data_IF_884027037415
#
_entry.id   IF_884027037415
#
_cell.length_a   1.000
_cell.length_b   1.000
_cell.length_c   1.000
_cell.angle_alpha   90.00
_cell.angle_beta   90.00
_cell.angle_gamma   90.00
#
_symmetry.space_group_name_H-M   'P 1'
#
loop_
_entity.id
_entity.type
_entity.pdbx_description
1 polymer ?
#
# COMPACT_ATOMS: atom_id res chain seq x y z
N UNK A 1 -32.43 -27.34 -4.11
CA UNK A 1 -31.42 -27.32 -5.06
C UNK A 1 -31.28 -25.66 -4.91
N UNK A 2 -30.62 -24.87 -4.09
CA UNK A 2 -29.59 -23.29 -4.12
C UNK A 2 -28.40 -23.41 -3.85
N UNK A 3 -27.70 -24.65 -3.84
CA UNK A 3 -26.12 -24.21 -2.78
C UNK A 3 -25.31 -25.00 -4.25
N UNK A 4 -25.79 -24.82 -5.41
CA UNK A 4 -24.81 -24.62 -6.21
C UNK A 4 -23.54 -23.55 -6.70
N UNK A 5 -22.23 -23.77 -6.87
CA UNK A 5 -21.64 -22.41 -7.34
C UNK A 5 -21.96 -22.02 -8.16
N UNK A 6 -21.60 -20.77 -7.96
CA UNK A 6 -21.99 -20.03 -9.14
C UNK A 6 -20.48 -19.76 -10.54
N UNK A 7 -21.51 -20.16 -11.96
CA UNK A 7 -20.77 -20.74 -12.50
C UNK A 7 -19.56 -19.38 -13.16
N UNK A 8 -17.95 -20.03 -13.93
CA UNK A 8 -16.89 -19.18 -13.83
C UNK A 8 -17.51 -17.92 -14.84
N UNK A 9 -17.33 -17.45 -14.33
CA UNK A 9 -17.21 -15.23 -14.97
C UNK A 9 -16.26 -15.36 -15.98
N UNK A 10 -16.12 -14.86 -17.40
CA UNK A 10 -14.68 -14.39 -17.73
C UNK A 10 -14.91 -13.00 -17.96
N UNK A 11 -13.71 -12.63 -18.43
CA UNK A 11 -13.44 -11.02 -18.81
C UNK A 11 -14.57 -10.58 -19.73
N UNK A 12 -15.10 -11.10 -20.13
CA UNK A 12 -16.22 -11.02 -21.37
C UNK A 12 -17.45 -10.24 -20.11
N UNK A 13 -17.75 -10.81 -19.32
CA UNK A 13 -19.01 -10.71 -18.10
C UNK A 13 -19.15 -9.83 -17.89
N UNK A 14 -17.87 -8.88 -17.53
CA UNK A 14 -18.43 -7.42 -16.99
C UNK A 14 -19.15 -6.70 -17.05
N UNK A 15 -20.08 -6.71 -18.17
CA UNK A 15 -21.37 -6.13 -18.29
C UNK A 15 -22.25 -7.17 -17.02
N UNK A 16 -22.32 -8.06 -17.14
CA UNK A 16 -23.26 -8.81 -16.60
C UNK A 16 -22.85 -8.18 -15.17
N UNK A 17 -21.69 -8.67 -14.62
CA UNK A 17 -21.12 -8.69 -13.10
C UNK A 17 -21.59 -7.07 -12.71
N UNK A 18 -21.77 -6.00 -13.48
CA UNK A 18 -22.01 -4.78 -13.49
C UNK A 18 -23.74 -4.93 -12.72
N UNK A 19 -24.48 -5.51 -13.62
CA UNK A 19 -25.68 -5.34 -13.60
C UNK A 19 -26.20 -6.14 -12.55
N UNK A 20 -25.39 -7.63 -12.05
CA UNK A 20 -25.77 -8.06 -11.23
C UNK A 20 -25.37 -6.97 -9.75
N UNK A 21 -23.99 -6.61 -9.99
CA UNK A 21 -23.72 -5.80 -8.77
C UNK A 21 -24.68 -4.69 -8.16
N UNK A 22 -25.72 -4.09 -9.02
CA UNK A 22 -26.24 -3.20 -9.35
C UNK A 22 -27.97 -3.70 -8.63
N UNK A 23 -28.25 -5.23 -9.07
CA UNK A 23 -29.29 -5.55 -8.55
C UNK A 23 -29.11 -6.46 -7.01
N UNK A 24 -27.80 -6.77 -6.76
CA UNK A 24 -27.48 -7.35 -5.40
C UNK A 24 -27.28 -6.07 -4.21
N UNK A 25 -26.93 -4.87 -4.73
CA UNK A 25 -27.10 -3.70 -4.28
C UNK A 25 -28.24 -3.27 -3.54
N UNK A 26 -29.41 -3.29 -4.81
CA UNK A 26 -30.89 -3.08 -4.47
C UNK A 26 -31.54 -3.54 -3.94
N UNK A 27 -31.12 -5.12 -4.05
CA UNK A 27 -32.34 -5.72 -3.38
C UNK A 27 -31.41 -6.90 -1.99
N UNK A 28 -30.25 -6.01 -1.44
CA UNK A 28 -29.29 -6.59 -0.67
C UNK A 28 -29.04 -8.19 -0.44
N UNK A 29 -28.43 -8.71 -1.57
CA UNK A 29 -27.85 -10.03 -1.77
C UNK A 29 -26.70 -9.85 -1.50
N UNK A 30 -25.95 -10.44 -0.41
CA UNK A 30 -24.75 -10.62 0.04
C UNK A 30 -23.61 -11.66 -0.70
N UNK A 31 -24.41 -12.57 -0.84
CA UNK A 31 -23.73 -13.46 -2.06
C UNK A 31 -22.96 -13.28 -3.22
N UNK A 32 -24.06 -12.32 -4.25
CA UNK A 32 -24.07 -11.57 -5.21
C UNK A 32 -23.18 -10.62 -5.38
N UNK A 33 -22.45 -9.93 -4.20
CA UNK A 33 -21.63 -8.96 -4.17
C UNK A 33 -20.61 -9.48 -3.87
N UNK A 34 -20.54 -10.42 -2.85
CA UNK A 34 -19.13 -11.57 -3.10
C UNK A 34 -18.64 -11.54 -4.20
N UNK A 35 -19.30 -12.50 -5.32
CA UNK A 35 -19.22 -12.99 -6.34
C UNK A 35 -18.78 -11.37 -7.50
N UNK A 36 -19.53 -10.62 -7.09
CA UNK A 36 -18.82 -9.52 -7.76
C UNK A 36 -17.78 -8.94 -7.56
N UNK A 37 -17.46 -9.01 -6.18
CA UNK A 37 -15.88 -8.51 -5.86
C UNK A 37 -15.23 -8.91 -6.16
N UNK A 38 -14.94 -10.69 -5.83
CA UNK A 38 -14.36 -11.24 -6.16
C UNK A 38 -14.00 -11.41 -7.96
N UNK A 39 -15.08 -10.87 -8.58
CA UNK A 39 -14.49 -11.15 -10.19
C UNK A 39 -13.87 -9.63 -10.16
N UNK A 40 -13.81 -8.24 -9.70
CA UNK A 40 -13.57 -6.97 -10.06
C UNK A 40 -11.94 -7.44 -8.53
N UNK A 41 -11.71 -7.85 -8.35
CA UNK A 41 -10.48 -8.29 -7.52
C UNK A 41 -9.60 -9.04 -8.81
N UNK A 42 -10.03 -10.03 -9.56
CA UNK A 42 -9.29 -11.17 -10.17
C UNK A 42 -9.12 -10.14 -11.74
N UNK A 43 -9.91 -9.19 -12.12
CA UNK A 43 -9.47 -8.11 -13.08
C UNK A 43 -8.54 -7.50 -12.84
N UNK A 44 -8.63 -6.90 -11.52
CA UNK A 44 -7.93 -5.96 -11.20
C UNK A 44 -5.89 -6.86 -11.12
N UNK A 45 -5.70 -7.68 -10.72
CA UNK A 45 -4.85 -8.51 -10.42
C UNK A 45 -4.70 -8.68 -12.06
N UNK A 46 -5.20 -9.04 -12.78
CA UNK A 46 -5.01 -9.30 -14.32
C UNK A 46 -4.30 -8.04 -15.34
N UNK A 47 -4.95 -6.95 -14.72
CA UNK A 47 -4.52 -5.46 -15.02
C UNK A 47 -5.33 -5.27 -16.13
N UNK A 48 -6.35 -5.85 -16.17
CA UNK A 48 -7.24 -5.31 -16.92
C UNK A 48 -8.31 -3.91 -15.83
N UNK A 49 -8.25 -4.02 -14.95
CA UNK A 49 -8.64 -3.09 -14.41
C UNK A 49 -7.46 -1.80 -13.19
N UNK A 50 -7.63 -1.08 -13.12
CA UNK A 50 -6.72 -0.09 -12.16
C UNK A 50 -7.51 -0.28 -10.90
N UNK A 51 -6.53 0.10 -9.58
CA UNK A 51 -6.94 -0.13 -8.43
C UNK A 51 -7.82 1.15 -8.00
N UNK A 52 -7.54 1.66 -8.57
CA UNK A 52 -8.74 3.19 -8.84
C UNK A 52 -10.04 3.17 -9.13
N UNK A 53 -9.99 2.26 -10.12
CA UNK A 53 -11.65 2.00 -10.96
C UNK A 53 -12.13 0.75 -10.00
N UNK A 54 -11.35 0.00 -9.52
CA UNK A 54 -12.03 -1.07 -8.69
C UNK A 54 -12.52 -0.48 -7.68
N UNK A 55 -11.99 0.67 -6.75
CA UNK A 55 -12.05 1.48 -5.67
C UNK A 55 -13.72 2.11 -6.20
N UNK A 56 -13.91 2.56 -7.47
CA UNK A 56 -15.29 3.79 -7.90
C UNK A 56 -16.28 2.76 -8.38
N UNK A 57 -16.24 1.30 -8.33
CA UNK A 57 -16.83 0.40 -8.77
C UNK A 57 -17.57 -0.18 -7.55
N UNK A 58 -16.43 -0.26 -6.31
CA UNK A 58 -16.67 -0.89 -5.12
C UNK A 58 -17.98 0.06 -4.18
N UNK A 59 -17.35 1.37 -4.60
CA UNK A 59 -18.15 2.62 -4.10
C UNK A 59 -19.66 2.50 -4.14
N UNK A 60 -19.91 2.50 -5.39
CA UNK A 60 -20.93 2.83 -6.86
C UNK A 60 -21.53 1.53 -6.43
N UNK A 61 -21.23 0.31 -5.59
CA UNK A 61 -21.89 -0.74 -5.76
C UNK A 61 -22.48 -0.75 -4.20
N UNK A 62 -21.68 -0.31 -2.84
CA UNK A 62 -21.80 -0.98 -1.86
C UNK A 62 -20.85 -1.92 -1.67
N UNK A 63 -19.98 -2.51 -2.30
CA UNK A 63 -18.98 -3.52 -2.50
C UNK A 63 -17.82 -3.26 -1.31
N UNK A 64 -18.36 -3.26 0.28
CA UNK A 64 -17.20 -3.23 1.18
C UNK A 64 -15.89 -3.57 1.03
N UNK A 65 -15.49 -5.54 1.01
CA UNK A 65 -14.77 -5.83 0.79
C UNK A 65 -13.62 -5.67 0.13
N UNK A 66 -14.25 -5.12 -1.43
CA UNK A 66 -13.61 -4.29 -2.94
C UNK A 66 -13.55 -3.25 -2.27
N UNK A 67 -13.96 -2.08 -1.63
CA UNK A 67 -13.44 -1.10 -1.69
C UNK A 67 -12.29 -0.59 -0.62
N UNK A 68 -12.27 -1.51 0.75
CA UNK A 68 -11.30 -1.64 1.79
C UNK A 68 -9.94 -1.79 0.88
N UNK A 69 -10.39 -3.16 0.12
CA UNK A 69 -8.74 -4.44 -0.45
C UNK A 69 -8.38 -3.35 -2.23
N UNK A 70 -8.99 -2.24 -2.20
CA UNK A 70 -8.95 -1.64 -3.22
C UNK A 70 -8.67 -0.06 -3.45
N UNK A 71 -8.76 0.49 -1.91
CA UNK A 71 -8.06 1.81 -1.38
C UNK A 71 -6.19 1.23 -1.21
N UNK A 72 -6.77 -0.12 -0.18
CA UNK A 72 -5.25 -0.16 0.13
C UNK A 72 -4.19 -0.54 -0.62
N UNK A 73 -4.68 -0.88 -2.19
CA UNK A 73 -3.84 -1.35 -3.33
C UNK A 73 -3.61 0.06 -3.94
N UNK A 74 -4.83 0.90 -4.32
CA UNK A 74 -4.41 2.23 -4.58
C UNK A 74 -3.39 3.13 -4.19
N UNK A 75 -3.21 3.03 -2.67
CA UNK A 75 -2.03 3.90 -2.60
C UNK A 75 -0.55 3.79 -3.15
N UNK A 76 -0.43 3.03 -3.73
CA UNK A 76 0.99 2.61 -4.88
C UNK A 76 0.71 3.63 -5.95
N UNK A 77 -0.21 4.58 -6.39
CA UNK A 77 -1.06 5.33 -7.71
C UNK A 77 -0.67 6.19 -7.10
N UNK A 78 0.02 7.21 -7.57
CA UNK A 78 -0.71 8.89 -7.71
C UNK A 78 -1.92 9.06 -7.74
N UNK A 79 -2.60 9.58 -6.68
CA UNK A 79 -4.22 10.24 -6.61
C UNK A 79 -4.56 11.49 -7.36
N UNK A 80 -3.34 12.16 -7.50
CA UNK A 80 -3.73 13.10 -8.54
C UNK A 80 -3.26 13.08 -9.83
N UNK A 81 -3.42 11.92 -10.53
CA UNK A 81 -3.19 12.05 -11.70
C UNK A 81 -4.33 10.60 -12.04
N UNK A 82 -5.32 11.09 -11.14
CA UNK A 82 -6.93 10.48 -11.26
C UNK A 82 -7.58 10.70 -12.72
N UNK A 83 -7.88 10.01 -13.25
CA UNK A 83 -8.26 9.84 -14.69
C UNK A 83 -9.92 10.56 -14.21
N UNK A 84 -10.45 11.74 -14.73
CA UNK A 84 -11.83 12.43 -14.15
C UNK A 84 -12.88 11.71 -14.63
N UNK A 85 -13.01 10.48 -15.52
CA UNK A 85 -14.24 9.90 -15.22
C UNK A 85 -14.20 9.11 -14.01
N UNK A 86 -13.14 8.67 -13.54
CA UNK A 86 -12.81 7.66 -12.54
C UNK A 86 -12.81 8.47 -11.29
N UNK A 87 -12.94 9.91 -11.13
CA UNK A 87 -12.90 10.89 -10.05
C UNK A 87 -14.57 10.85 -10.25
N UNK A 88 -15.08 11.28 -11.38
CA UNK A 88 -16.60 11.36 -11.66
C UNK A 88 -17.54 10.01 -10.89
N UNK A 89 -17.01 9.05 -10.96
CA UNK A 89 -17.50 7.41 -10.71
C UNK A 89 -17.58 7.41 -8.92
N UNK A 90 -16.44 8.08 -8.45
CA UNK A 90 -15.64 7.71 -6.82
C UNK A 90 -16.84 9.00 -6.20
N UNK A 91 -16.81 10.22 -6.65
CA UNK A 91 -17.69 10.95 -6.19
C UNK A 91 -16.56 12.05 -5.03
N UNK A 92 -17.10 13.71 -5.04
CA UNK A 92 -15.99 14.34 -4.32
C UNK A 92 -15.78 13.50 -3.05
N UNK A 93 -17.21 13.55 -2.21
CA UNK A 93 -16.65 12.76 -0.38
C UNK A 93 -15.65 11.98 -0.72
N UNK A 94 -16.19 10.46 -2.00
CA UNK A 94 -14.87 9.50 -1.20
C UNK A 94 -13.80 9.53 -1.95
N UNK A 95 -13.18 10.68 -2.39
CA UNK A 95 -12.51 10.76 -2.98
C UNK A 95 -11.57 11.93 -2.08
N UNK A 96 -12.03 12.59 -1.16
CA UNK A 96 -11.75 13.12 0.12
C UNK A 96 -10.98 12.19 1.14
N UNK A 97 -12.00 11.41 1.09
CA UNK A 97 -12.12 9.96 2.62
C UNK A 97 -10.90 9.23 1.29
N UNK A 98 -10.69 9.06 0.44
CA UNK A 98 -9.56 8.29 -0.20
C UNK A 98 -8.02 9.19 -0.14
N UNK A 99 -8.44 10.05 -0.02
CA UNK A 99 -6.99 11.47 -0.22
C UNK A 99 -6.18 11.29 1.64
N UNK A 100 -7.45 11.44 1.86
CA UNK A 100 -7.28 11.62 3.68
C UNK A 100 -6.21 10.32 4.38
N UNK A 101 -6.93 8.87 3.76
CA UNK A 101 -5.99 7.76 3.35
C UNK A 101 -4.92 7.62 3.44
N UNK A 102 -4.74 8.30 2.09
CA UNK A 102 -3.34 8.09 1.20
C UNK A 102 -2.31 9.09 2.33
N UNK A 103 -2.87 9.77 2.85
CA UNK A 103 -1.90 11.31 3.53
C UNK A 103 -1.59 10.23 5.15
N UNK A 104 -2.49 9.76 5.60
CA UNK A 104 -2.49 9.20 6.78
C UNK A 104 -1.41 8.00 6.87
N UNK A 105 -1.50 6.81 6.13
CA UNK A 105 -0.20 6.30 6.11
C UNK A 105 0.93 7.04 5.34
N UNK A 106 1.27 7.85 4.60
CA UNK A 106 2.27 8.31 4.38
C UNK A 106 2.73 9.17 5.36
N UNK A 107 1.72 9.83 5.89
CA UNK A 107 2.47 10.49 7.21
C UNK A 107 3.27 9.60 8.90
N UNK A 108 2.33 8.38 8.73
CA UNK A 108 2.66 7.52 9.31
C UNK A 108 3.88 6.85 9.54
N UNK A 109 3.97 6.26 8.24
CA UNK A 109 5.72 5.62 7.63
C UNK A 109 6.57 6.80 7.72
N UNK A 110 6.19 7.78 7.17
CA UNK A 110 7.51 9.23 7.42
C UNK A 110 7.68 9.41 8.96
N UNK A 111 6.90 9.63 9.60
CA UNK A 111 7.29 9.62 10.44
C UNK A 111 8.37 8.69 11.59
N UNK A 112 7.21 7.02 11.47
CA UNK A 112 8.44 6.08 11.79
C UNK A 112 10.01 6.12 11.01
N UNK A 113 10.46 6.33 9.61
CA UNK A 113 11.35 6.40 8.88
C UNK A 113 12.00 7.59 9.40
N UNK A 114 11.49 8.63 10.34
CA UNK A 114 12.51 9.83 10.72
C UNK A 114 12.58 9.51 12.12
N UNK A 115 11.91 8.93 12.98
CA UNK A 115 12.06 8.69 14.34
C UNK A 115 13.48 7.64 14.33
N UNK A 116 13.36 6.67 13.29
CA UNK A 116 14.53 5.54 13.22
C UNK A 116 16.00 6.35 13.06
N UNK A 117 16.38 6.14 14.39
CA UNK A 117 18.30 6.05 14.09
C UNK A 117 18.84 5.24 14.89
N UNK A 118 20.33 5.34 14.02
CA UNK A 118 21.12 4.84 14.70
C UNK A 118 22.63 5.47 15.45
N UNK A 119 22.26 5.33 16.73
CA UNK A 119 23.06 6.17 17.06
C UNK A 119 24.76 5.77 17.34
N UNK A 120 25.74 6.44 16.75
CA UNK A 120 26.83 6.36 16.23
C UNK A 120 27.74 6.15 17.81
N UNK A 121 27.58 6.66 19.09
CA UNK A 121 28.06 6.20 20.29
C UNK A 121 27.60 5.19 20.73
N UNK A 122 26.33 4.39 20.33
CA UNK A 122 26.17 3.08 20.88
C UNK A 122 27.32 2.11 20.07
N UNK A 123 27.44 2.19 18.95
CA UNK A 123 28.67 1.83 18.11
C UNK A 123 30.23 1.54 17.91
N UNK A 124 30.07 2.86 18.74
CA UNK A 124 31.72 3.79 18.77
C UNK A 124 32.34 2.39 19.63
N UNK A 125 31.91 2.04 20.56
CA UNK A 125 33.05 1.21 21.77
C UNK A 125 33.22 -0.35 20.85
N UNK A 126 32.72 -0.60 19.83
CA UNK A 126 33.00 -1.64 18.90
C UNK A 126 33.57 -1.74 17.16
N UNK A 127 33.52 -0.07 17.14
CA UNK A 127 33.34 0.08 15.79
C UNK A 127 34.87 0.99 15.47
N UNK A 128 35.75 0.98 16.83
CA UNK A 128 37.12 1.77 16.41
C UNK A 128 37.97 1.81 15.10
N UNK A 129 38.18 0.84 14.38
CA UNK A 129 39.10 0.48 13.60
C UNK A 129 38.55 1.78 11.86
N UNK A 130 37.27 2.31 12.63
CA UNK A 130 36.78 2.76 10.69
C UNK A 130 36.27 4.14 11.64
N UNK A 131 36.49 4.79 12.56
CA UNK A 131 36.18 6.32 12.59
C UNK A 131 34.76 6.42 12.88
N UNK A 132 33.82 5.97 13.36
CA UNK A 132 32.40 5.70 13.49
C UNK A 132 31.45 6.01 12.07
N UNK A 133 31.64 5.93 10.88
CA UNK A 133 31.03 6.54 9.55
C UNK A 133 30.63 5.10 8.92
N UNK A 134 30.34 4.02 9.69
CA UNK A 134 30.73 2.64 9.37
C UNK A 134 29.16 2.53 8.85
N UNK A 135 28.19 2.96 9.87
CA UNK A 135 26.64 2.47 9.58
C UNK A 135 25.74 3.85 9.12
N UNK A 136 26.57 4.58 9.89
CA UNK A 136 25.73 6.11 9.61
C UNK A 136 25.41 6.14 8.18
N UNK A 137 26.18 6.19 7.17
CA UNK A 137 26.54 6.60 5.90
C UNK A 137 25.35 5.73 5.04
N UNK A 138 25.87 4.39 5.06
CA UNK A 138 24.87 3.47 4.36
C UNK A 138 23.14 3.72 4.98
N UNK A 139 22.75 3.95 6.57
CA UNK A 139 21.75 4.68 6.89
C UNK A 139 21.15 5.72 6.08
N UNK A 140 21.56 6.48 6.29
CA UNK A 140 21.19 7.52 5.02
C UNK A 140 20.91 7.63 3.61
N UNK A 141 21.71 6.70 3.34
CA UNK A 141 21.29 6.16 1.72
C UNK A 141 19.99 5.07 1.53
N UNK A 142 19.58 4.55 2.89
CA UNK A 142 18.89 3.56 3.13
C UNK A 142 17.46 4.19 3.15
N UNK A 143 17.85 5.29 4.28
CA UNK A 143 16.55 5.85 4.21
C UNK A 143 15.79 6.70 2.62
N UNK A 144 16.81 7.34 2.32
CA UNK A 144 16.71 8.31 1.31
C UNK A 144 16.11 7.72 -0.20
N UNK A 145 16.33 6.17 -0.28
CA UNK A 145 16.06 5.42 -1.02
C UNK A 145 14.61 4.37 -0.24
N UNK A 146 14.24 4.10 0.69
CA UNK A 146 12.66 4.48 1.37
C UNK A 146 11.56 5.48 1.68
N UNK A 147 12.19 6.82 0.95
CA UNK A 147 11.46 7.83 1.64
C UNK A 147 10.14 7.84 0.51
N UNK A 148 8.96 7.57 1.20
CA UNK A 148 7.68 7.66 0.60
C UNK A 148 7.57 9.14 -0.36
N UNK A 149 7.31 9.33 -1.21
CA UNK A 149 7.35 10.30 -2.26
C UNK A 149 6.27 11.17 -1.95
N UNK A 150 6.09 12.24 -1.97
CA UNK A 150 5.19 13.72 -1.33
C UNK A 150 4.26 13.41 -2.64
N UNK A 151 4.96 13.54 -3.95
CA UNK A 151 4.26 13.48 -5.42
C UNK A 151 4.84 12.01 -6.05
N UNK A 152 4.56 11.44 -6.86
CA UNK A 152 5.43 10.50 -7.81
C UNK A 152 5.21 11.63 -9.16
N UNK A 153 6.32 11.19 -9.29
CA UNK A 153 7.00 12.19 -11.20
C UNK A 153 6.37 11.65 -11.82
N UNK A 154 6.16 12.00 -13.42
CA UNK A 154 5.92 11.95 -14.41
C UNK A 154 5.82 10.49 -14.76
N UNK A 155 7.24 9.73 -14.37
CA UNK A 155 7.98 9.19 -15.22
C UNK A 155 7.63 7.73 -14.44
N UNK A 156 6.79 7.57 -13.18
CA UNK A 156 6.25 6.55 -12.12
C UNK A 156 7.78 5.94 -11.51
N UNK A 157 8.90 6.61 -11.27
CA UNK A 157 10.21 6.25 -10.77
C UNK A 157 10.21 6.02 -9.37
N UNK A 158 8.89 6.61 -8.45
CA UNK A 158 9.30 7.12 -7.07
C UNK A 158 7.79 6.09 -7.01
N UNK A 159 7.61 5.52 -6.44
CA UNK A 159 6.23 4.55 -5.93
C UNK A 159 6.33 4.42 -4.51
N UNK A 160 5.54 4.37 -3.92
CA UNK A 160 5.37 3.64 -2.06
C UNK A 160 5.93 2.88 -1.89
N UNK A 161 7.41 3.13 -0.83
CA UNK A 161 8.35 1.33 -0.62
C UNK A 161 7.32 0.68 -0.29
N UNK A 162 8.14 -0.57 -0.95
CA UNK A 162 7.19 -1.70 -0.75
C UNK A 162 8.09 -2.61 0.60
N UNK A 163 7.19 -3.85 1.10
CA UNK A 163 8.36 -4.78 2.21
C UNK A 163 9.84 -5.43 1.16
N UNK A 164 9.28 -5.79 0.05
CA UNK A 164 10.64 -5.93 -0.54
C UNK A 164 11.67 -5.33 -1.35
N UNK A 165 11.41 -3.77 -1.20
CA UNK A 165 12.27 -2.95 -1.36
C UNK A 165 13.32 -2.69 0.25
N UNK A 166 12.69 -2.78 1.01
CA UNK A 166 13.96 -2.86 2.23
C UNK A 166 14.48 -3.86 2.06
N UNK A 167 14.35 -4.89 2.22
CA UNK A 167 15.56 -6.32 1.80
C UNK A 167 16.97 -6.43 0.92
N UNK A 168 15.81 -5.46 -0.54
CA UNK A 168 16.54 -5.43 -1.81
C UNK A 168 17.47 -4.49 -1.01
N UNK A 169 17.39 -3.13 -1.22
CA UNK A 169 18.01 -2.50 -0.83
C UNK A 169 19.17 -2.41 0.33
N UNK A 170 18.61 -2.83 1.36
CA UNK A 170 19.68 -3.52 2.77
C UNK A 170 20.73 -4.38 2.18
N UNK A 171 20.61 -5.11 1.36
CA UNK A 171 21.44 -6.27 0.90
C UNK A 171 22.61 -5.33 0.14
N UNK A 172 22.10 -4.11 -0.70
CA UNK A 172 23.45 -3.59 -1.02
C UNK A 172 24.22 -2.32 -0.40
N UNK A 173 23.66 -1.74 0.63
CA UNK A 173 23.88 -1.55 1.39
C UNK A 173 25.15 -2.35 2.60
N UNK A 174 24.65 -3.23 3.00
CA UNK A 174 25.56 -4.36 3.81
C UNK A 174 26.83 -4.82 3.15
N UNK A 175 26.58 -4.73 2.15
CA UNK A 175 28.06 -5.45 1.24
C UNK A 175 29.12 -4.49 1.07
N UNK A 176 29.03 -3.04 1.86
CA UNK A 176 29.65 -1.95 2.11
C UNK A 176 29.79 -1.54 3.32
N UNK A 177 29.92 -2.89 4.25
CA UNK A 177 29.88 -2.45 5.58
C UNK A 177 30.93 -4.17 6.38
N UNK A 178 31.94 -3.73 6.60
CA UNK A 178 33.40 -4.91 6.41
C UNK A 178 33.40 -5.04 8.66
N UNK A 179 31.99 -3.92 8.88
CA UNK A 179 32.00 -4.32 10.84
C UNK A 179 30.57 -4.84 10.82
N UNK A 180 30.69 -6.45 11.63
CA UNK A 180 29.24 -6.94 12.26
C UNK A 180 28.78 -6.29 13.31
N UNK A 181 29.26 -5.05 14.21
CA UNK A 181 28.26 -4.84 14.79
C UNK A 181 27.39 -3.38 14.19
N UNK A 182 27.99 -2.79 12.78
CA UNK A 182 27.28 -1.82 12.44
C UNK A 182 26.65 -2.37 11.32
N UNK A 183 26.49 -4.26 10.46
CA UNK A 183 26.03 -4.56 9.84
C UNK A 183 24.62 -4.68 10.26
N UNK A 184 24.70 -5.59 11.80
CA UNK A 184 23.60 -5.79 12.45
C UNK A 184 22.20 -4.34 13.04
N UNK A 185 23.19 -3.27 13.47
CA UNK A 185 22.44 -2.07 13.63
C UNK A 185 21.72 -2.12 12.25
N UNK A 186 21.87 -1.74 11.06
CA UNK A 186 21.59 -1.54 9.63
C UNK A 186 20.44 -2.50 9.23
N UNK A 187 20.92 -3.91 9.78
CA UNK A 187 19.92 -5.04 9.58
C UNK A 187 18.65 -4.87 10.43
N UNK A 188 18.56 -4.43 11.88
CA UNK A 188 17.72 -4.49 12.89
C UNK A 188 17.19 -2.77 12.57
N UNK A 189 17.45 -1.63 11.94
CA UNK A 189 16.77 -0.44 11.82
C UNK A 189 15.89 -0.59 10.26
N UNK A 190 16.37 -1.86 9.47
CA UNK A 190 15.74 -2.41 8.27
C UNK A 190 14.77 -2.88 8.88
N UNK A 191 14.99 -3.97 9.26
CA UNK A 191 13.64 -4.71 9.96
C UNK A 191 12.53 -3.87 10.59
N UNK A 192 13.01 -3.07 11.17
CA UNK A 192 11.65 -1.52 11.76
C UNK A 192 10.96 -1.14 10.57
N UNK A 193 11.95 -0.86 9.85
CA UNK A 193 10.82 -0.11 8.48
C UNK A 193 10.50 -1.30 8.02
N UNK A 194 10.53 -2.79 7.79
CA UNK A 194 10.06 -3.26 7.01
C UNK A 194 8.85 -3.86 7.48
N UNK A 195 9.15 -3.96 9.43
CA UNK A 195 7.37 -3.65 10.13
C UNK A 195 7.03 -3.25 9.96
N UNK A 196 7.62 -1.71 10.11
CA UNK A 196 6.39 -0.43 10.12
C UNK A 196 5.53 -0.52 8.68
N UNK A 197 5.88 -0.98 7.25
CA UNK A 197 5.51 -1.43 6.06
C UNK A 197 4.62 -1.97 6.14
N UNK A 198 4.67 -3.30 6.88
CA UNK A 198 3.37 -4.37 7.25
C UNK A 198 2.16 -3.94 8.30
N UNK A 199 2.81 -2.60 9.43
CA UNK A 199 1.91 -1.91 9.55
C UNK A 199 1.24 -1.04 9.78
N UNK A 200 1.29 -0.63 8.29
CA UNK A 200 0.34 0.79 8.05
C UNK A 200 -1.01 0.57 8.02
N UNK A 201 -1.66 1.64 8.38
CA UNK A 201 -3.14 1.76 9.32
C UNK A 201 -3.86 1.51 7.88
N UNK A 202 -4.91 0.92 7.90
CA UNK A 202 -6.16 0.21 7.42
C UNK A 202 -7.11 1.51 6.72
N UNK A 203 -7.76 1.04 5.88
CA UNK A 203 -8.58 2.18 4.91
C UNK A 203 -9.69 2.10 6.19
N UNK A 204 -10.71 1.40 6.86
CA UNK A 204 -11.78 1.11 7.66
C UNK A 204 -11.56 1.40 9.23
N UNK A 205 -9.77 1.47 9.63
CA UNK A 205 -9.70 1.72 11.53
C UNK A 205 -10.48 2.83 11.80
N UNK A 206 -10.61 3.91 11.42
CA UNK A 206 -11.36 4.90 12.05
C UNK A 206 -12.71 4.97 12.42
N UNK A 207 -13.48 4.29 10.96
CA UNK A 207 -15.16 4.16 11.15
C UNK A 207 -15.28 3.24 12.22
N UNK A 208 -14.20 2.30 13.13
CA UNK A 208 -14.41 1.36 14.18
C UNK A 208 -14.08 2.47 15.75
N UNK A 209 -13.44 3.15 15.65
CA UNK A 209 -13.56 3.87 17.10
C UNK A 209 -14.28 4.99 17.03
N UNK A 210 -15.35 5.21 16.22
CA UNK A 210 -16.30 6.19 16.50
C UNK A 210 -17.93 5.47 16.72
N UNK A 211 -17.63 4.03 17.28
CA UNK A 211 -18.69 3.92 17.55
C UNK A 211 -18.91 3.15 18.99
#
# INVERSE_FOLDING_TARGET
MYNRPAPPLTMSDWQVVLRMARAAQKYDCARAKEIAAAYFTEQEQLGALSPFMAFAVSVQYKLHALEEAAAERSVRYDLFKLPPIIFDLIGFQNFQKLSAFHAKRQAFYQDVLNNLAIDPKELSDQCYQTGGVCAVGPWQRLKKRLTWPRSTGRDGGKRPPEPNDCLKYLAIELSQIDCGSCARALAEAALAVQTALTSLPGYREEEEDAF
#
